data_IF_032518317436
#
_entry.id   IF_032518317436
#
_cell.length_a   1.000
_cell.length_b   1.000
_cell.length_c   1.000
_cell.angle_alpha   90.00
_cell.angle_beta   90.00
_cell.angle_gamma   90.00
#
_symmetry.space_group_name_H-M   'P 1'
#
loop_
_entity.id
_entity.type
_entity.pdbx_description
1 polymer ?
#
# COMPACT_ATOMS: atom_id res chain seq x y z
N UNK A 1 8.36 30.52 -13.72
CA UNK A 1 7.46 30.15 -13.07
C UNK A 1 7.73 29.28 -12.09
N UNK A 2 7.56 29.77 -10.50
CA UNK A 2 7.70 29.14 -9.27
C UNK A 2 7.14 27.30 -9.69
N UNK A 3 7.79 26.34 -9.78
CA UNK A 3 7.71 25.15 -9.77
C UNK A 3 6.45 25.27 -8.05
N UNK A 4 5.33 25.03 -8.06
CA UNK A 4 4.59 24.74 -6.78
C UNK A 4 5.58 24.05 -6.24
N UNK A 5 5.83 23.55 -4.81
CA UNK A 5 6.29 22.53 -4.22
C UNK A 5 4.33 21.55 -3.94
N UNK A 6 4.69 20.83 -5.11
CA UNK A 6 2.76 20.27 -4.86
C UNK A 6 3.38 19.50 -3.75
N UNK A 7 2.70 19.05 -2.69
CA UNK A 7 3.00 18.14 -1.58
C UNK A 7 2.73 17.06 -1.81
N UNK A 8 2.69 16.07 -1.31
CA UNK A 8 2.42 14.30 -2.17
C UNK A 8 1.66 13.93 -0.94
N UNK A 9 1.13 14.90 0.81
CA UNK A 9 0.53 14.91 1.79
C UNK A 9 -0.44 13.73 1.69
N UNK A 10 -1.89 13.91 0.77
CA UNK A 10 -2.95 12.57 0.90
C UNK A 10 -2.28 11.20 0.39
N UNK A 11 -1.07 11.12 -0.57
CA UNK A 11 -0.78 9.61 -0.89
C UNK A 11 0.42 9.86 0.11
N UNK A 12 0.69 10.33 0.87
CA UNK A 12 1.64 10.26 1.44
C UNK A 12 0.97 9.27 2.78
N UNK A 13 -0.13 9.73 3.46
CA UNK A 13 -0.78 9.54 4.33
C UNK A 13 -1.50 7.89 4.17
N UNK A 14 -1.61 7.69 2.81
CA UNK A 14 -2.52 6.07 2.71
C UNK A 14 -1.20 5.48 2.77
N UNK A 15 0.00 5.83 2.14
CA UNK A 15 0.75 4.78 2.51
C UNK A 15 1.95 4.32 4.02
N UNK A 16 1.13 5.41 4.60
CA UNK A 16 1.25 5.01 6.50
C UNK A 16 0.33 3.98 6.82
N UNK A 17 -0.38 3.77 6.24
CA UNK A 17 -1.31 3.24 6.79
C UNK A 17 -0.53 1.06 6.08
N UNK A 18 -0.23 1.53 4.60
CA UNK A 18 0.23 0.35 4.44
C UNK A 18 1.76 -0.10 5.27
N UNK A 19 2.51 1.29 5.10
CA UNK A 19 3.66 0.85 6.37
C UNK A 19 3.12 0.07 7.77
N UNK A 20 2.01 0.52 8.43
CA UNK A 20 1.79 0.31 9.29
C UNK A 20 1.08 -1.12 9.61
N UNK A 21 0.45 -1.52 8.49
CA UNK A 21 0.28 -3.02 8.24
C UNK A 21 1.58 -3.90 8.13
N UNK A 22 2.30 -3.37 7.64
CA UNK A 22 4.23 -3.57 7.42
C UNK A 22 4.45 -4.40 8.76
N UNK A 23 4.48 -3.14 9.67
CA UNK A 23 5.09 -3.11 10.74
C UNK A 23 4.01 -4.06 12.26
N UNK A 24 2.91 -4.31 11.73
CA UNK A 24 2.16 -5.17 12.70
C UNK A 24 2.42 -6.39 12.17
N UNK A 25 2.58 -6.48 10.29
CA UNK A 25 2.84 -8.28 10.22
C UNK A 25 4.16 -8.62 11.10
N UNK A 26 5.30 -7.37 10.90
CA UNK A 26 6.54 -7.47 11.59
C UNK A 26 6.38 -8.09 13.02
N UNK A 27 5.63 -7.66 13.62
CA UNK A 27 5.67 -7.36 15.45
C UNK A 27 4.71 -8.85 15.73
N UNK A 28 3.69 -9.43 14.63
CA UNK A 28 3.10 -10.50 15.18
C UNK A 28 4.08 -12.00 14.69
N UNK A 29 4.40 -11.58 14.03
CA UNK A 29 5.72 -13.06 13.16
C UNK A 29 6.75 -12.70 14.53
N UNK A 30 7.58 -11.91 15.03
CA UNK A 30 8.58 -11.75 16.33
C UNK A 30 7.90 -12.38 17.45
N UNK A 31 6.57 -12.09 17.89
CA UNK A 31 6.42 -12.24 18.82
C UNK A 31 5.53 -13.86 18.77
N UNK A 32 5.63 -14.26 17.72
CA UNK A 32 5.32 -15.70 17.50
C UNK A 32 3.92 -16.06 17.46
N UNK A 33 2.64 -14.68 17.15
CA UNK A 33 1.37 -14.84 16.82
C UNK A 33 0.97 -16.08 15.92
N UNK A 34 0.25 -16.84 16.30
CA UNK A 34 -0.42 -17.64 15.25
C UNK A 34 -0.66 -17.24 13.86
N UNK A 35 0.09 -17.93 12.64
CA UNK A 35 0.24 -16.92 11.74
C UNK A 35 -1.18 -17.02 10.74
N UNK A 36 -2.46 -17.66 11.47
CA UNK A 36 -3.19 -17.74 10.52
C UNK A 36 -3.86 -16.54 11.29
N UNK A 37 -4.30 -16.07 12.91
CA UNK A 37 -4.44 -14.82 13.17
C UNK A 37 -4.23 -13.56 12.09
N UNK A 38 -3.02 -13.39 12.19
CA UNK A 38 -1.95 -12.22 10.97
C UNK A 38 -2.40 -12.45 9.86
N UNK A 39 -2.78 -13.76 9.24
CA UNK A 39 -3.14 -13.94 7.94
C UNK A 39 -4.61 -13.58 7.72
N UNK A 40 -5.15 -13.34 8.73
CA UNK A 40 -6.89 -13.02 9.15
C UNK A 40 -7.21 -11.62 8.85
N UNK A 41 -6.26 -11.05 9.44
CA UNK A 41 -5.81 -9.42 9.32
C UNK A 41 -5.29 -8.65 8.07
N UNK A 42 -4.61 -8.94 7.54
CA UNK A 42 -3.69 -8.79 6.12
C UNK A 42 -5.39 -8.93 4.89
N UNK A 43 -5.67 -10.14 5.31
CA UNK A 43 -6.74 -10.37 3.87
C UNK A 43 -7.88 -9.36 4.61
N UNK A 44 -8.43 -8.70 5.13
CA UNK A 44 -9.23 -8.05 5.72
C UNK A 44 -8.52 -6.59 5.39
N UNK A 45 -7.68 -6.10 5.47
CA UNK A 45 -7.14 -5.55 5.27
C UNK A 45 -7.06 -4.97 3.64
N UNK A 46 -6.97 -6.11 3.14
CA UNK A 46 -6.16 -6.08 1.58
C UNK A 46 -7.77 -5.75 0.99
N UNK A 47 -8.88 -6.61 1.37
CA UNK A 47 -10.10 -6.35 0.75
C UNK A 47 -11.00 -4.95 1.35
N UNK A 48 -10.53 -4.96 2.35
CA UNK A 48 -11.09 -3.04 2.67
C UNK A 48 -10.29 -2.32 1.99
N UNK A 49 -9.01 -1.95 2.24
CA UNK A 49 -8.35 -0.97 2.15
C UNK A 49 -7.37 -1.41 0.86
N UNK A 50 -6.32 -1.96 0.83
CA UNK A 50 -5.82 -1.99 -0.24
C UNK A 50 -6.16 -2.60 -1.63
N UNK A 51 -6.48 -3.07 -1.70
CA UNK A 51 -7.59 -3.09 -3.02
C UNK A 51 -7.95 -2.09 -3.88
N UNK A 52 -8.63 -1.30 -2.83
CA UNK A 52 -9.21 0.03 -4.02
C UNK A 52 -8.26 1.12 -3.71
N UNK A 53 -6.57 0.84 -3.00
CA UNK A 53 -5.30 1.71 -3.39
C UNK A 53 -5.19 1.66 -4.73
N UNK A 54 -4.69 0.43 -5.01
CA UNK A 54 -4.52 -0.40 -6.56
C UNK A 54 -5.34 0.01 -7.66
N UNK A 55 -6.98 -0.05 -7.27
CA UNK A 55 -7.65 0.70 -8.24
C UNK A 55 -7.10 2.01 -8.62
N UNK A 56 -7.59 3.11 -7.36
CA UNK A 56 -7.27 4.45 -7.64
C UNK A 56 -5.93 4.55 -8.17
N UNK A 57 -4.88 3.64 -8.39
CA UNK A 57 -3.61 3.78 -9.01
C UNK A 57 -3.70 3.86 -10.27
N UNK A 58 -4.28 2.62 -10.52
CA UNK A 58 -4.94 2.31 -12.08
C UNK A 58 -5.06 3.32 -12.39
N UNK A 59 -6.03 3.89 -12.33
CA UNK A 59 -7.03 4.76 -12.34
C UNK A 59 -6.86 6.20 -12.65
N UNK A 60 -6.29 6.83 -11.63
CA UNK A 60 -5.77 8.07 -11.64
C UNK A 60 -4.37 8.13 -11.85
N UNK A 61 -3.18 7.47 -11.01
CA UNK A 61 -2.01 7.60 -11.41
C UNK A 61 -1.17 6.92 -12.84
N UNK A 62 -1.61 6.02 -13.15
CA UNK A 62 -0.67 5.01 -13.63
C UNK A 62 -1.35 5.58 -15.12
N UNK A 63 -2.55 6.35 -15.89
CA UNK A 63 -2.05 6.95 -17.04
C UNK A 63 -1.71 8.40 -17.03
N UNK A 64 -0.89 9.02 -16.68
CA UNK A 64 -0.69 9.81 -16.34
C UNK A 64 1.46 9.98 -17.10
N UNK A 65 1.89 8.94 -16.68
CA UNK A 65 2.91 8.15 -17.30
C UNK A 65 2.67 7.38 -18.44
N UNK A 66 1.57 7.06 -18.96
CA UNK A 66 1.01 5.90 -20.20
C UNK A 66 1.45 4.99 -19.62
N UNK A 67 0.29 3.65 -19.75
CA UNK A 67 0.67 1.99 -20.06
C UNK A 67 1.85 1.53 -20.41
N UNK A 68 2.36 2.15 -21.52
CA UNK A 68 3.96 1.48 -22.03
C UNK A 68 4.93 1.85 -20.91
N UNK A 69 4.95 3.08 -20.03
CA UNK A 69 6.03 3.71 -19.03
C UNK A 69 6.71 2.19 -18.07
N UNK A 70 7.61 2.00 -18.52
CA UNK A 70 8.44 1.04 -17.80
C UNK A 70 8.33 1.18 -15.92
N UNK A 71 7.98 2.14 -15.45
CA UNK A 71 7.82 2.44 -13.76
C UNK A 71 6.12 1.93 -13.86
N UNK A 72 5.08 2.57 -14.24
CA UNK A 72 3.81 1.98 -14.93
C UNK A 72 3.88 0.32 -14.96
N UNK A 73 4.61 -0.28 -15.89
CA UNK A 73 4.73 -1.75 -15.56
C UNK A 73 5.55 -2.68 -14.48
N UNK A 74 6.36 -1.68 -14.18
CA UNK A 74 6.56 -2.21 -12.86
C UNK A 74 5.54 -1.95 -11.54
N UNK A 75 5.17 -1.15 -11.34
CA UNK A 75 3.77 -1.18 -10.81
C UNK A 75 2.88 -2.19 -10.36
N UNK A 76 2.22 -2.25 -11.94
CA UNK A 76 1.22 -3.59 -12.11
C UNK A 76 1.96 -4.73 -11.84
N UNK A 77 2.99 -4.88 -12.46
CA UNK A 77 4.34 -6.12 -11.99
C UNK A 77 4.49 -6.31 -10.07
N UNK A 78 4.52 -5.63 -9.45
CA UNK A 78 4.01 -5.48 -8.14
C UNK A 78 2.66 -5.78 -7.58
N UNK A 79 2.14 -5.17 -7.86
CA UNK A 79 0.33 -5.44 -7.78
C UNK A 79 0.00 -6.93 -7.92
N UNK A 80 0.48 -7.33 -9.29
CA UNK A 80 0.00 -8.96 -10.02
C UNK A 80 0.89 -10.05 -8.60
N UNK A 81 1.96 -9.59 -8.11
CA UNK A 81 2.73 -10.26 -7.21
C UNK A 81 2.46 -10.12 -5.37
N UNK A 82 2.06 -8.97 -5.28
CA UNK A 82 1.09 -8.87 -3.93
C UNK A 82 -0.12 -9.98 -4.48
N UNK A 83 -1.03 -9.62 -5.40
CA UNK A 83 -2.20 -10.71 -5.30
C UNK A 83 -1.75 -12.08 -4.92
N UNK A 84 -0.64 -12.65 -5.62
CA UNK A 84 -0.13 -14.04 -5.94
C UNK A 84 -0.04 -13.93 -4.08
N UNK A 85 0.80 -13.48 -3.47
CA UNK A 85 1.01 -13.67 -1.97
C UNK A 85 -0.39 -13.48 -1.40
N UNK A 86 -0.83 -12.66 -1.25
CA UNK A 86 -2.02 -12.71 -0.46
C UNK A 86 -3.56 -13.70 -0.96
N UNK A 87 -3.00 -14.81 -1.99
CA UNK A 87 -3.87 -15.72 -2.38
C UNK A 87 -3.15 -17.28 -1.98
N UNK A 88 -1.94 -17.16 -1.29
CA UNK A 88 -1.38 -18.23 -1.08
C UNK A 88 -2.06 -18.58 0.52
N UNK A 89 -2.00 -20.06 0.85
CA UNK A 89 -2.69 -20.75 2.02
C UNK A 89 -2.15 -21.28 3.01
N UNK A 90 -0.72 -21.46 2.46
CA UNK A 90 0.12 -22.42 2.30
C UNK A 90 1.33 -21.95 3.12
N UNK A 91 2.38 -22.50 3.80
CA UNK A 91 3.46 -21.64 4.53
C UNK A 91 3.49 -20.61 4.62
N UNK A 92 2.81 -20.63 5.37
CA UNK A 92 2.29 -18.37 5.92
C UNK A 92 2.97 -17.86 6.75
N UNK A 93 3.69 -18.92 7.65
CA UNK A 93 5.26 -17.95 7.98
C UNK A 93 6.20 -17.65 6.75
N UNK A 94 6.50 -17.99 5.97
CA UNK A 94 7.23 -17.40 4.49
C UNK A 94 6.35 -16.55 4.02
N UNK A 95 5.13 -16.93 3.95
CA UNK A 95 4.16 -15.98 2.61
C UNK A 95 4.35 -14.52 3.95
N UNK A 96 4.13 -14.11 4.97
CA UNK A 96 3.60 -13.21 5.52
C UNK A 96 5.05 -12.09 5.53
N UNK A 97 6.16 -12.78 5.77
CA UNK A 97 7.51 -12.41 5.57
C UNK A 97 7.51 -11.50 3.89
N UNK A 98 7.30 -12.25 3.05
CA UNK A 98 7.21 -11.96 1.60
C UNK A 98 6.10 -10.90 1.37
N UNK A 99 4.99 -11.11 1.90
CA UNK A 99 3.89 -9.62 1.57
C UNK A 99 4.42 -8.47 2.27
N UNK A 100 4.60 -8.39 3.47
CA UNK A 100 5.86 -7.18 4.20
C UNK A 100 6.69 -7.14 3.16
N UNK A 101 7.78 -7.55 2.83
CA UNK A 101 8.88 -7.21 1.93
C UNK A 101 8.45 -6.36 0.93
N UNK A 102 7.39 -6.89 0.45
CA UNK A 102 6.88 -6.97 -1.10
C UNK A 102 6.26 -5.54 -0.72
N UNK A 103 5.60 -5.29 0.19
CA UNK A 103 4.94 -4.34 0.34
C UNK A 103 5.88 -2.79 0.67
N UNK A 104 6.52 -3.00 1.39
CA UNK A 104 7.55 -2.26 1.88
C UNK A 104 8.36 -1.77 0.80
N UNK A 105 8.80 -2.74 0.23
CA UNK A 105 10.05 -2.16 -1.62
C UNK A 105 8.83 -1.90 -2.34
N UNK A 106 7.19 -1.94 -2.14
CA UNK A 106 6.72 -1.50 -3.25
C UNK A 106 6.40 0.13 -3.07
N UNK A 107 5.65 0.11 -1.80
CA UNK A 107 5.78 2.32 -1.22
C UNK A 107 7.16 2.72 -1.45
N UNK A 108 8.15 2.04 -1.18
CA UNK A 108 9.45 2.88 -1.22
C UNK A 108 9.56 3.25 -2.81
N UNK A 109 9.51 1.93 -3.52
CA UNK A 109 9.42 2.37 -4.72
C UNK A 109 8.76 3.44 -5.74
N UNK A 110 7.36 3.80 -4.81
CA UNK A 110 6.14 4.44 -5.62
C UNK A 110 6.73 5.92 -5.12
N UNK A 111 7.04 6.24 -3.77
CA UNK A 111 6.97 7.40 -3.35
C UNK A 111 8.61 8.31 -3.90
N UNK A 112 9.70 7.28 -4.00
CA UNK A 112 10.78 7.75 -4.18
C UNK A 112 10.75 7.59 -5.74
N UNK A 113 10.15 7.20 -6.77
CA UNK A 113 10.31 6.78 -8.19
C UNK A 113 9.29 7.12 -8.70
N UNK A 114 7.88 6.35 -8.66
CA UNK A 114 7.19 6.55 -9.63
C UNK A 114 6.29 8.12 -9.41
N UNK A 115 6.68 8.58 -8.33
CA UNK A 115 5.08 9.45 -7.83
C UNK A 115 6.31 11.16 -7.85
N UNK A 116 7.54 11.25 -8.01
CA UNK A 116 8.46 11.49 -8.51
C UNK A 116 8.81 11.90 -10.00
N UNK A 117 8.47 10.98 -10.55
CA UNK A 117 8.26 11.19 -11.87
C UNK A 117 7.30 11.72 -12.64
N UNK A 118 5.86 11.32 -11.84
CA UNK A 118 4.58 12.00 -11.95
C UNK A 118 4.80 13.76 -11.43
N UNK A 119 5.88 14.10 -10.61
CA UNK A 119 5.46 15.64 -10.11
C UNK A 119 6.09 16.21 -11.24
N UNK A 120 6.95 15.50 -12.22
CA UNK A 120 7.54 16.73 -13.10
C UNK A 120 6.28 16.72 -14.42
N UNK A 121 5.73 15.78 -14.38
CA UNK A 121 5.38 15.63 -15.92
C UNK A 121 3.32 16.13 -15.37
N UNK A 122 2.93 15.93 -14.69
CA UNK A 122 1.17 16.24 -14.38
C UNK A 122 0.80 17.35 -14.41
N UNK A 123 -0.08 17.98 -14.45
CA UNK A 123 -0.70 19.15 -15.00
C UNK A 123 -1.55 19.44 -13.46
N UNK A 124 -1.80 20.74 -13.18
CA UNK A 124 -2.36 21.10 -11.86
C UNK A 124 -3.68 20.56 -11.72
N UNK A 125 -4.38 20.25 -13.20
CA UNK A 125 -5.78 19.69 -12.81
C UNK A 125 -5.64 18.34 -12.97
N UNK A 126 -4.47 16.88 -13.39
CA UNK A 126 -4.71 16.12 -12.97
C UNK A 126 -3.65 15.83 -11.36
N UNK A 127 -2.96 16.55 -10.58
CA UNK A 127 -2.76 16.62 -9.45
C UNK A 127 -3.92 16.92 -8.48
N UNK A 128 -4.83 17.77 -8.62
CA UNK A 128 -6.34 18.18 -8.10
C UNK A 128 -7.30 16.70 -8.16
N UNK A 129 -7.03 16.01 -9.38
CA UNK A 129 -8.07 15.13 -9.30
C UNK A 129 -6.90 13.44 -8.54
N UNK A 130 -5.74 13.80 -8.68
CA UNK A 130 -5.16 12.57 -7.63
C UNK A 130 -5.70 12.47 -5.96
N UNK A 131 -5.10 14.18 -5.72
CA UNK A 131 -5.90 14.36 -4.43
C UNK A 131 -6.56 14.30 -4.12
N UNK A 132 -8.12 14.45 -4.67
CA UNK A 132 -9.31 14.04 -4.67
C UNK A 132 -9.67 12.95 -4.58
N UNK A 133 -9.32 11.68 -5.62
CA UNK A 133 -9.33 10.26 -5.44
C UNK A 133 -8.47 9.80 -3.77
N UNK A 134 -7.52 10.28 -3.73
CA UNK A 134 -6.98 9.72 -2.08
C UNK A 134 -7.50 10.19 -1.12
N UNK A 135 -8.44 10.75 -0.63
CA UNK A 135 -9.19 11.53 -0.11
C UNK A 135 -10.42 10.75 0.06
N UNK A 136 -10.36 10.02 -0.79
CA UNK A 136 -11.83 8.71 -0.53
C UNK A 136 -11.61 7.20 0.17
N UNK A 137 -10.16 7.10 0.51
CA UNK A 137 -9.49 6.06 1.33
C UNK A 137 -9.59 6.41 2.60
N UNK A 138 -10.93 6.24 3.37
CA UNK A 138 -10.99 6.14 4.91
C UNK A 138 -10.32 4.59 5.42
N UNK A 139 -8.90 4.92 6.24
CA UNK A 139 -8.85 3.82 6.98
C UNK A 139 -9.21 3.69 8.42
N UNK A 140 -10.04 2.77 8.83
CA UNK A 140 -10.63 2.19 10.10
C UNK A 140 -10.50 0.81 10.46
N UNK A 141 -9.72 0.42 11.42
CA UNK A 141 -9.87 -1.05 11.99
C UNK A 141 -10.40 -1.22 13.18
N UNK A 142 -11.03 -0.42 14.14
CA UNK A 142 -11.73 0.04 15.33
C UNK A 142 -12.34 -1.54 15.71
N UNK A 143 -13.34 -2.13 14.80
CA UNK A 143 -14.21 -3.01 14.79
C UNK A 143 -13.38 -4.17 14.36
N UNK A 144 -11.41 -4.46 14.10
CA UNK A 144 -11.24 -5.48 14.48
C UNK A 144 -10.61 -6.01 15.82
N UNK A 145 -10.99 -6.89 16.12
CA UNK A 145 -11.35 -7.12 17.52
C UNK A 145 -9.73 -7.70 18.01
N UNK A 146 -8.77 -8.48 16.61
CA UNK A 146 -8.23 -9.78 17.15
C UNK A 146 -6.50 -8.62 16.61
N UNK A 147 -6.28 -7.88 18.28
CA UNK A 147 -5.40 -6.60 17.73
C UNK A 147 -3.65 -7.39 18.18
N UNK A 148 -3.56 -8.41 17.60
CA UNK A 148 -2.28 -9.07 17.70
C UNK A 148 -1.17 -8.87 18.14
N UNK A 149 -1.05 -7.19 17.31
CA UNK A 149 0.26 -6.49 17.42
C UNK A 149 0.06 -5.69 19.03
N UNK A 150 -0.56 -5.57 19.99
CA UNK A 150 -0.90 -4.92 21.03
C UNK A 150 0.13 -5.61 21.88
N UNK A 151 0.79 -5.60 22.45
CA UNK A 151 1.66 -5.88 23.95
C UNK A 151 0.94 -5.65 25.23
N UNK A 152 0.04 -7.20 25.28
CA UNK A 152 -0.65 -6.96 26.64
C UNK A 152 0.71 -6.65 27.21
N UNK A 153 0.45 -5.48 28.44
CA UNK A 153 1.14 -5.30 29.15
C UNK A 153 0.32 -5.57 30.74
N UNK A 154 1.22 -6.75 30.74
CA UNK A 154 0.69 -7.63 32.14
C UNK A 154 1.81 -7.30 32.89
#
# INVERSE_FOLDING_TARGET
MKKQNIVLTPLIEEHDEVILLCERIREGLQNKVDDKRIKNYIDWFKEHYLDLHFEIEKKYIFPILGNTNVRVKRALANHRRLNRLFAETSKLNIVLNKIEEELSSYIGFEERVLYNEIRDIASAEQWEEIEKSHHQLEFNDDDWKDRFWETSID
#
